data_IF_163018496964
#
_entry.id   IF_163018496964
#
_cell.length_a   1.000
_cell.length_b   1.000
_cell.length_c   1.000
_cell.angle_alpha   90.00
_cell.angle_beta   90.00
_cell.angle_gamma   90.00
#
_symmetry.space_group_name_H-M   'P 1'
#
loop_
_entity.id
_entity.type
_entity.pdbx_description
1 polymer ?
#
# COMPACT_ATOMS: atom_id res chain seq x y z
N UNK A 1 35.56 6.92 -4.47
CA UNK A 1 34.93 6.84 -3.32
C UNK A 1 34.31 5.65 -2.47
N UNK A 2 34.60 5.77 -1.32
CA UNK A 2 34.28 3.67 -0.88
C UNK A 2 32.68 4.10 0.47
N UNK A 3 31.81 4.38 -0.64
CA UNK A 3 30.35 3.93 0.54
C UNK A 3 30.48 2.85 0.68
N UNK A 4 30.51 2.75 2.14
CA UNK A 4 29.84 1.87 3.11
C UNK A 4 28.55 1.77 3.33
N UNK A 5 27.60 0.48 3.20
CA UNK A 5 26.12 0.20 3.85
C UNK A 5 25.94 -0.25 5.75
N UNK A 6 25.74 0.67 5.54
CA UNK A 6 25.39 0.51 7.37
C UNK A 6 24.16 0.43 7.65
N UNK A 7 23.89 -0.27 9.02
CA UNK A 7 22.96 0.03 10.47
C UNK A 7 23.03 1.45 10.53
N UNK A 8 21.30 1.63 10.14
CA UNK A 8 21.21 3.58 10.95
C UNK A 8 20.95 3.38 12.74
N UNK A 9 22.37 4.07 13.13
CA UNK A 9 22.67 3.95 14.47
C UNK A 9 21.99 5.57 14.90
N UNK A 10 22.44 5.62 16.10
CA UNK A 10 21.64 7.32 16.73
C UNK A 10 23.02 8.15 16.52
N UNK A 11 24.16 7.97 16.81
CA UNK A 11 25.11 8.34 16.41
C UNK A 11 25.12 8.92 14.96
N UNK A 12 24.70 8.58 14.08
CA UNK A 12 24.50 9.23 12.37
C UNK A 12 23.11 10.36 12.20
N UNK A 13 22.40 10.10 13.34
CA UNK A 13 21.54 11.52 13.64
C UNK A 13 21.79 12.63 12.95
N UNK A 14 22.88 13.51 13.04
CA UNK A 14 23.20 14.40 12.81
C UNK A 14 23.72 14.42 11.36
N UNK A 15 24.38 13.18 10.49
CA UNK A 15 24.88 13.35 9.43
C UNK A 15 23.22 13.44 8.29
N UNK A 16 22.65 12.18 9.01
CA UNK A 16 21.01 12.19 8.07
C UNK A 16 20.35 13.68 8.21
N UNK A 17 20.60 14.28 9.01
CA UNK A 17 20.13 15.94 9.18
C UNK A 17 20.16 16.49 7.70
N UNK A 18 22.07 16.36 7.87
CA UNK A 18 22.64 16.99 6.75
C UNK A 18 22.41 16.18 4.97
N UNK A 19 22.03 14.93 5.46
CA UNK A 19 21.66 15.07 3.94
C UNK A 19 20.39 15.26 3.64
N UNK A 20 19.19 15.38 4.21
CA UNK A 20 17.95 15.45 3.82
C UNK A 20 17.91 17.31 3.93
N UNK A 21 18.85 17.93 4.54
CA UNK A 21 19.01 19.32 4.29
C UNK A 21 19.44 19.74 2.59
N UNK A 22 20.60 18.86 1.96
CA UNK A 22 20.98 18.44 0.88
C UNK A 22 20.21 18.25 -0.08
N UNK A 23 18.98 16.86 0.28
CA UNK A 23 17.81 17.13 -0.43
C UNK A 23 16.66 17.59 -0.96
N UNK A 24 16.36 18.98 0.22
CA UNK A 24 15.49 19.95 0.42
C UNK A 24 16.23 20.93 -0.25
N UNK A 25 17.33 21.14 -0.50
CA UNK A 25 17.86 22.45 -1.27
C UNK A 25 18.02 21.86 -2.88
N UNK A 26 17.83 20.87 -3.37
CA UNK A 26 17.83 19.88 -4.77
C UNK A 26 16.06 19.98 -4.65
N UNK A 27 15.43 19.86 -4.10
CA UNK A 27 13.77 20.31 -4.70
C UNK A 27 12.87 19.05 -3.79
N UNK A 28 13.53 18.47 -3.47
CA UNK A 28 12.90 16.84 -2.76
C UNK A 28 11.90 17.23 -1.74
N UNK A 29 11.04 16.69 -2.01
CA UNK A 29 9.44 16.91 -1.02
C UNK A 29 9.89 16.38 0.22
N UNK A 30 9.30 17.04 1.19
CA UNK A 30 9.65 15.92 2.94
C UNK A 30 8.86 14.71 2.95
N UNK A 31 8.25 14.22 1.97
CA UNK A 31 7.57 12.73 1.79
C UNK A 31 8.43 11.78 1.87
N UNK A 32 9.69 12.44 1.33
CA UNK A 32 10.98 11.17 0.85
C UNK A 32 12.35 11.83 1.58
N UNK A 33 12.24 12.32 2.64
CA UNK A 33 13.08 12.65 3.57
C UNK A 33 13.30 11.13 4.48
N UNK A 34 14.46 10.79 4.87
CA UNK A 34 15.17 9.62 5.84
C UNK A 34 14.92 10.13 7.39
N UNK A 35 14.39 9.46 7.98
CA UNK A 35 14.01 9.99 9.62
C UNK A 35 15.30 10.45 10.32
N UNK A 36 15.14 11.84 10.94
CA UNK A 36 16.05 12.25 11.66
C UNK A 36 16.36 13.04 12.98
N UNK A 37 15.09 12.89 13.72
CA UNK A 37 14.62 12.81 14.91
C UNK A 37 15.29 12.07 15.71
N UNK A 38 14.65 10.73 15.36
CA UNK A 38 15.17 9.66 16.16
C UNK A 38 14.60 8.47 15.00
N UNK A 39 15.43 7.46 15.14
CA UNK A 39 15.27 5.92 14.36
C UNK A 39 13.68 5.69 14.84
N UNK A 40 13.11 5.20 14.00
CA UNK A 40 11.82 5.10 14.31
C UNK A 40 11.40 3.76 14.94
N UNK A 41 10.65 3.72 15.68
CA UNK A 41 10.04 2.36 16.71
C UNK A 41 9.14 1.89 15.90
N UNK A 42 8.23 2.09 14.98
CA UNK A 42 6.77 1.15 14.42
C UNK A 42 6.92 -0.21 14.71
N UNK A 43 8.00 -0.84 14.02
CA UNK A 43 8.05 -2.03 13.73
C UNK A 43 9.36 -2.55 14.35
N UNK A 44 10.43 -2.26 15.62
CA UNK A 44 11.29 -2.97 16.36
C UNK A 44 11.51 -4.13 15.95
N UNK A 45 12.33 -4.39 15.55
CA UNK A 45 13.73 -6.32 15.70
C UNK A 45 13.56 -6.13 17.23
N UNK A 46 12.27 -7.03 17.74
CA UNK A 46 12.37 -7.54 19.29
C UNK A 46 12.64 -9.11 19.35
N UNK A 47 12.95 -9.60 19.86
CA UNK A 47 12.73 -11.03 20.81
C UNK A 47 11.43 -11.55 20.24
N UNK A 48 11.93 -13.08 19.83
CA UNK A 48 10.17 -13.55 19.07
C UNK A 48 9.49 -12.82 18.28
N UNK A 49 9.53 -11.61 17.54
CA UNK A 49 8.93 -10.86 16.92
C UNK A 49 9.20 -11.27 15.82
N UNK A 50 8.85 -11.56 14.65
CA UNK A 50 9.07 -12.01 13.21
C UNK A 50 8.78 -10.50 12.10
N UNK A 51 7.75 -9.27 12.46
CA UNK A 51 8.36 -8.98 11.99
C UNK A 51 8.68 -7.64 12.55
N UNK A 52 9.23 -6.66 11.45
CA UNK A 52 10.39 -5.91 12.06
C UNK A 52 10.62 -4.90 10.71
N UNK A 53 11.66 -3.78 11.29
CA UNK A 53 11.90 -3.16 9.94
C UNK A 53 13.94 -2.82 10.88
N UNK A 54 14.45 -2.94 9.86
CA UNK A 54 16.06 -2.28 9.44
C UNK A 54 16.21 -1.18 8.35
N UNK A 55 16.67 -0.28 9.16
CA UNK A 55 17.03 0.61 8.40
C UNK A 55 18.80 0.84 7.97
N UNK A 56 18.96 1.13 7.08
CA UNK A 56 20.47 1.19 6.41
C UNK A 56 20.97 2.58 5.63
N UNK A 57 22.24 3.06 5.61
CA UNK A 57 22.51 4.35 5.38
C UNK A 57 23.89 3.95 3.96
N UNK A 58 23.51 4.65 3.38
CA UNK A 58 24.88 4.59 2.49
C UNK A 58 25.53 5.87 2.85
N UNK A 59 27.19 5.41 3.41
CA UNK A 59 28.08 6.67 4.12
C UNK A 59 29.49 6.40 3.30
N UNK A 60 29.61 8.08 2.81
CA UNK A 60 31.39 8.38 2.49
C UNK A 60 31.79 9.24 3.33
N UNK A 61 32.86 8.64 4.41
CA UNK A 61 33.34 9.44 5.35
C UNK A 61 32.14 9.75 6.42
N UNK A 62 32.05 10.68 6.77
CA UNK A 62 31.07 11.26 7.65
C UNK A 62 29.94 11.96 7.40
N UNK A 63 29.14 11.41 5.95
CA UNK A 63 28.68 12.09 5.12
C UNK A 63 27.17 10.75 4.37
N UNK A 64 26.26 11.17 5.25
CA UNK A 64 25.36 10.09 4.37
C UNK A 64 24.77 10.33 3.01
N UNK A 65 25.10 9.77 2.01
CA UNK A 65 24.69 9.77 0.60
C UNK A 65 23.39 9.34 0.41
N UNK A 66 22.94 8.35 1.60
CA UNK A 66 21.82 7.59 0.78
C UNK A 66 21.13 6.69 2.03
N UNK A 67 19.92 6.21 1.84
CA UNK A 67 19.46 5.27 3.08
C UNK A 67 18.14 4.23 2.32
N UNK A 68 17.74 3.06 2.81
CA UNK A 68 17.13 2.48 2.46
C UNK A 68 16.21 1.63 3.64
N UNK A 69 15.21 0.92 3.68
CA UNK A 69 14.72 0.08 4.58
C UNK A 69 14.29 -1.03 4.30
N UNK A 70 14.43 -2.13 5.23
CA UNK A 70 14.37 -3.68 4.64
C UNK A 70 13.17 -3.57 5.73
N UNK A 71 11.87 -4.02 5.59
CA UNK A 71 10.51 -4.86 6.49
C UNK A 71 10.58 -5.89 5.84
N UNK A 72 10.67 -6.73 6.90
CA UNK A 72 10.77 -7.89 7.29
C UNK A 72 9.20 -8.78 7.78
N UNK A 73 8.91 -9.48 7.06
CA UNK A 73 7.56 -9.93 7.16
C UNK A 73 7.49 -11.30 6.39
N UNK A 74 7.04 -12.47 7.26
CA UNK A 74 6.95 -13.70 6.32
C UNK A 74 5.69 -14.16 5.57
N UNK A 75 6.24 -14.12 4.40
CA UNK A 75 5.24 -14.26 2.84
C UNK A 75 5.05 -16.05 3.18
N UNK A 76 4.23 -16.51 2.41
CA UNK A 76 3.84 -17.62 2.40
C UNK A 76 3.05 -18.18 0.45
N UNK A 77 3.87 -18.83 0.20
CA UNK A 77 4.13 -19.11 -1.39
C UNK A 77 3.07 -20.62 -1.39
N UNK A 78 2.07 -20.88 -2.05
CA UNK A 78 1.62 -21.87 -1.25
C UNK A 78 1.38 -22.38 0.18
N UNK A 79 1.53 -21.80 0.60
CA UNK A 79 0.81 -22.39 2.40
C UNK A 79 2.65 -22.33 2.68
N UNK A 80 3.56 -22.23 2.08
CA UNK A 80 4.82 -22.61 2.26
C UNK A 80 5.75 -21.24 2.99
N UNK A 81 6.20 -20.87 4.02
CA UNK A 81 6.99 -19.56 4.20
C UNK A 81 8.23 -19.15 3.69
N UNK A 82 8.16 -18.38 3.20
CA UNK A 82 9.06 -17.61 2.12
C UNK A 82 10.06 -16.57 2.82
N UNK A 83 11.00 -16.49 2.85
CA UNK A 83 11.77 -15.14 3.34
C UNK A 83 11.44 -13.81 2.41
N UNK A 84 10.71 -13.38 2.49
CA UNK A 84 10.50 -12.38 1.33
C UNK A 84 9.92 -11.15 2.05
N UNK A 85 11.06 -9.67 1.50
CA UNK A 85 11.58 -8.59 2.24
C UNK A 85 11.28 -7.47 1.56
N UNK A 86 10.70 -6.62 2.07
CA UNK A 86 9.95 -4.76 1.42
C UNK A 86 11.32 -3.73 1.41
N UNK A 87 11.56 -3.80 0.04
CA UNK A 87 12.90 -3.08 -0.12
C UNK A 87 12.19 -1.74 -0.02
N UNK A 88 12.13 -0.85 0.74
CA UNK A 88 11.40 0.56 0.82
C UNK A 88 11.86 1.35 1.44
N UNK A 89 11.39 2.94 0.89
CA UNK A 89 12.14 4.18 0.95
C UNK A 89 13.61 4.49 0.26
N UNK A 90 14.03 3.77 -0.62
CA UNK A 90 15.35 3.89 -1.14
C UNK A 90 15.55 5.42 -1.71
N UNK A 91 16.14 5.88 -0.85
CA UNK A 91 16.28 7.80 -1.63
C UNK A 91 17.79 7.85 -1.69
N UNK A 92 18.58 8.56 -1.95
CA UNK A 92 19.70 8.53 -2.63
C UNK A 92 20.09 10.04 -3.13
N UNK A 93 21.33 10.73 -2.52
CA UNK A 93 21.80 12.29 -3.14
C UNK A 93 21.70 12.04 -4.56
N UNK A 94 21.87 11.40 -5.24
CA UNK A 94 21.86 10.87 -7.08
C UNK A 94 20.82 11.63 -7.69
N UNK A 95 19.05 11.68 -6.78
CA UNK A 95 18.50 12.70 -7.76
C UNK A 95 18.84 13.57 -7.39
N UNK A 96 19.62 14.28 -6.54
CA UNK A 96 19.70 15.75 -6.49
C UNK A 96 21.46 16.07 -7.15
N UNK A 97 22.14 15.44 -6.88
CA UNK A 97 23.30 15.28 -7.37
C UNK A 97 23.91 14.23 -8.39
N UNK A 98 23.91 14.72 -9.37
CA UNK A 98 24.87 13.24 -10.70
C UNK A 98 26.50 13.07 -10.05
N UNK A 99 26.85 13.93 -9.23
CA UNK A 99 28.19 12.87 -8.75
C UNK A 99 28.21 11.63 -7.65
N UNK A 100 26.77 11.29 -7.42
CA UNK A 100 26.39 10.36 -6.38
C UNK A 100 25.21 9.61 -7.06
N UNK A 101 25.00 9.67 -8.92
CA UNK A 101 24.29 8.75 -9.17
C UNK A 101 24.73 7.09 -9.39
N UNK A 102 25.51 6.90 -8.65
CA UNK A 102 25.87 5.01 -8.28
C UNK A 102 25.39 4.74 -7.32
N UNK A 103 25.18 5.64 -6.09
CA UNK A 103 24.59 5.30 -5.18
C UNK A 103 23.33 4.46 -5.09
N UNK A 104 22.59 5.17 -5.86
CA UNK A 104 21.20 3.89 -5.00
C UNK A 104 21.06 2.48 -6.16
N UNK A 105 21.95 2.39 -7.44
CA UNK A 105 22.33 1.25 -7.83
C UNK A 105 23.45 0.43 -6.41
N UNK A 106 24.41 0.88 -5.99
CA UNK A 106 24.75 0.61 -4.95
C UNK A 106 24.24 -0.03 -3.83
N UNK A 107 22.90 1.11 -3.01
CA UNK A 107 22.14 0.52 -2.15
C UNK A 107 21.42 -0.75 -2.22
N UNK A 108 21.02 -0.76 -3.81
CA UNK A 108 20.14 -2.03 -3.72
C UNK A 108 20.73 -3.02 -4.17
N UNK A 109 22.29 -2.82 -4.56
CA UNK A 109 23.05 -4.50 -4.52
C UNK A 109 23.25 -5.44 -3.18
N UNK A 110 23.67 -4.01 -2.62
CA UNK A 110 23.49 -4.37 -1.32
C UNK A 110 22.42 -5.09 -0.35
N UNK A 111 21.25 -4.37 -0.56
CA UNK A 111 20.21 -5.21 -0.59
C UNK A 111 19.87 -6.42 -0.65
N UNK A 112 20.06 -6.70 -1.94
CA UNK A 112 20.22 -7.99 -2.79
C UNK A 112 21.34 -8.97 -2.19
N UNK A 113 22.30 -8.75 -1.80
CA UNK A 113 23.34 -9.40 -0.70
C UNK A 113 22.43 -9.67 1.17
N UNK A 114 21.93 -8.64 1.55
CA UNK A 114 20.99 -9.18 2.53
C UNK A 114 20.25 -9.91 2.28
N UNK A 115 19.35 -9.73 1.09
CA UNK A 115 18.11 -10.24 1.31
C UNK A 115 18.28 -10.54 -0.49
N UNK A 116 18.00 -11.59 -1.03
CA UNK A 116 18.09 -11.75 -2.32
C UNK A 116 16.35 -11.65 -2.82
N UNK A 117 15.41 -12.35 -1.97
CA UNK A 117 13.74 -12.13 -2.34
C UNK A 117 13.30 -11.02 -1.82
N UNK A 118 13.55 -9.94 -2.31
CA UNK A 118 13.20 -8.81 -2.50
C UNK A 118 11.85 -8.04 -3.15
N UNK A 119 11.41 -7.41 -2.38
CA UNK A 119 9.71 -6.91 -3.29
C UNK A 119 10.36 -5.19 -3.14
N UNK A 120 9.96 -4.11 -4.04
CA UNK A 120 9.24 -2.71 -3.90
C UNK A 120 7.86 -2.81 -4.45
N UNK A 121 6.57 -2.23 -3.54
CA UNK A 121 5.84 -1.50 -3.66
C UNK A 121 5.56 -0.40 -4.16
N UNK A 122 4.60 0.14 -4.95
CA UNK A 122 4.21 1.71 -4.33
C UNK A 122 4.87 2.43 -6.00
N UNK A 123 6.05 2.89 -5.71
CA UNK A 123 6.82 3.53 -6.68
C UNK A 123 6.74 4.80 -7.37
N UNK A 124 5.25 5.27 -7.73
CA UNK A 124 4.68 6.44 -7.83
C UNK A 124 4.38 6.36 -10.10
N UNK A 125 5.19 5.34 -10.39
CA UNK A 125 4.49 4.97 -11.80
C UNK A 125 5.86 4.48 -12.39
N UNK A 126 5.68 3.87 -13.31
CA UNK A 126 7.15 2.94 -14.10
C UNK A 126 8.03 3.69 -14.60
N UNK A 127 8.11 5.09 -14.94
CA UNK A 127 8.44 6.07 -16.06
C UNK A 127 9.12 6.81 -14.74
N UNK A 128 9.18 6.69 -13.47
CA UNK A 128 10.05 6.93 -12.21
C UNK A 128 11.14 6.46 -11.77
N UNK A 129 12.47 7.31 -11.25
CA UNK A 129 13.80 6.71 -11.31
C UNK A 129 13.53 5.21 -10.66
N UNK A 130 13.08 4.87 -9.76
CA UNK A 130 13.40 3.48 -8.69
C UNK A 130 13.03 2.63 -9.65
N UNK A 131 11.72 2.42 -10.79
CA UNK A 131 10.87 1.39 -11.26
C UNK A 131 12.01 1.27 -12.11
N UNK A 132 12.93 2.33 -12.81
CA UNK A 132 13.80 1.91 -14.53
C UNK A 132 14.68 1.63 -13.40
N UNK A 133 15.14 2.00 -12.27
CA UNK A 133 16.88 0.97 -11.95
C UNK A 133 16.12 -0.43 -11.86
N UNK A 134 15.13 -0.46 -10.82
CA UNK A 134 14.76 -2.32 -11.00
C UNK A 134 14.67 -2.95 -12.39
N UNK A 135 14.12 -2.03 -13.41
CA UNK A 135 13.92 -3.07 -14.37
C UNK A 135 14.65 -3.15 -15.12
N UNK A 136 16.26 -1.99 -15.10
CA UNK A 136 17.44 -1.99 -15.38
C UNK A 136 18.43 -3.81 -15.09
N UNK A 137 18.04 -4.33 -13.75
CA UNK A 137 18.76 -4.73 -12.85
C UNK A 137 18.32 -6.24 -13.15
N UNK A 138 16.97 -6.41 -13.93
CA UNK A 138 16.41 -7.54 -14.09
C UNK A 138 15.31 -8.03 -13.24
N UNK A 139 14.91 -6.92 -12.49
CA UNK A 139 13.15 -7.11 -11.76
C UNK A 139 12.40 -7.40 -12.59
N UNK A 140 11.32 -7.90 -12.28
CA UNK A 140 9.89 -7.74 -12.93
C UNK A 140 8.93 -7.30 -12.08
N UNK A 141 8.12 -6.39 -13.62
CA UNK A 141 7.67 -4.89 -12.36
C UNK A 141 5.50 -5.58 -12.90
N UNK A 142 4.80 -4.83 -12.17
CA UNK A 142 3.47 -5.28 -12.44
C UNK A 142 2.77 -3.87 -11.73
N UNK A 143 1.68 -3.49 -12.81
CA UNK A 143 0.63 -2.41 -11.82
C UNK A 143 -0.04 -3.70 -11.18
N UNK A 144 -0.35 -2.73 -9.42
CA UNK A 144 -1.00 -3.49 -8.55
C UNK A 144 -2.41 -2.63 -8.66
N UNK A 145 -3.55 -3.23 -9.29
CA UNK A 145 -4.91 -2.07 -9.58
C UNK A 145 -5.54 -1.25 -8.83
N UNK A 146 -5.66 -0.02 -9.30
CA UNK A 146 -6.28 0.61 -8.24
C UNK A 146 -7.95 0.97 -8.78
N UNK A 147 -8.89 0.66 -7.08
CA UNK A 147 -10.16 0.41 -7.43
C UNK A 147 -10.62 2.26 -6.43
N UNK A 148 -12.00 2.53 -6.85
CA UNK A 148 -12.40 3.33 -6.86
C UNK A 148 -13.63 3.37 -6.57
N UNK A 149 -14.75 3.95 -5.57
CA UNK A 149 -16.08 3.97 -5.59
C UNK A 149 -16.85 5.71 -5.17
N UNK A 150 -17.45 6.39 -5.82
CA UNK A 150 -17.89 7.38 -5.32
C UNK A 150 -19.10 7.59 -4.73
N UNK A 151 -19.26 7.53 -3.55
CA UNK A 151 -20.35 8.14 -2.82
C UNK A 151 -20.81 9.32 -2.35
N UNK A 152 -20.28 10.57 -2.75
CA UNK A 152 -20.83 11.71 -3.39
C UNK A 152 -20.28 12.42 -4.33
N UNK A 153 -21.10 11.74 -5.52
CA UNK A 153 -20.82 12.90 -6.79
C UNK A 153 -20.29 14.00 -7.11
N UNK A 154 -21.18 14.96 -6.66
CA UNK A 154 -20.95 16.78 -6.18
C UNK A 154 -19.62 16.45 -5.85
N UNK A 155 -19.55 16.51 -5.08
CA UNK A 155 -17.92 16.79 -4.29
C UNK A 155 -16.72 15.88 -5.08
N UNK A 156 -17.00 14.95 -5.41
CA UNK A 156 -16.03 14.32 -6.31
C UNK A 156 -15.57 14.71 -7.71
N UNK A 157 -16.65 15.71 -8.30
CA UNK A 157 -16.76 16.53 -9.47
C UNK A 157 -15.87 17.95 -9.29
N UNK A 158 -15.91 18.17 -8.24
CA UNK A 158 -15.47 19.44 -8.00
C UNK A 158 -13.90 18.99 -7.18
N UNK A 159 -13.61 18.02 -6.48
CA UNK A 159 -12.40 18.20 -5.74
C UNK A 159 -11.52 17.37 -6.50
N UNK A 160 -11.46 16.86 -7.10
CA UNK A 160 -10.79 15.40 -7.82
C UNK A 160 -9.82 16.48 -8.84
N UNK A 161 -8.28 16.23 -8.83
CA UNK A 161 -7.21 16.85 -9.48
C UNK A 161 -7.43 16.32 -10.74
N UNK A 162 -7.54 15.37 -11.61
CA UNK A 162 -7.73 15.16 -12.84
C UNK A 162 -8.49 16.32 -13.47
N UNK A 163 -9.63 16.78 -12.79
CA UNK A 163 -10.89 16.80 -13.50
C UNK A 163 -10.57 18.95 -13.11
N UNK A 164 -9.88 19.16 -12.40
CA UNK A 164 -9.34 20.43 -12.55
C UNK A 164 -8.30 20.85 -13.20
N UNK A 165 -7.55 20.10 -13.62
CA UNK A 165 -6.12 20.16 -14.46
C UNK A 165 -5.89 21.87 -15.36
N UNK A 166 -7.59 21.59 -15.78
CA UNK A 166 -7.67 22.78 -16.96
C UNK A 166 -9.42 23.62 -16.74
N UNK A 167 -9.29 24.92 -17.02
CA UNK A 167 -9.73 25.71 -16.58
C UNK A 167 -11.55 25.18 -17.12
N UNK A 168 -11.62 24.78 -18.33
CA UNK A 168 -12.60 24.08 -19.68
C UNK A 168 -13.49 22.72 -18.48
N UNK A 169 -12.58 21.86 -18.49
CA UNK A 169 -12.59 20.35 -17.52
C UNK A 169 -13.01 21.19 -16.41
N UNK A 170 -12.58 22.08 -15.61
CA UNK A 170 -13.36 22.55 -14.26
C UNK A 170 -14.55 22.68 -14.29
N UNK A 171 -14.76 24.02 -15.43
CA UNK A 171 -16.05 24.14 -15.12
C UNK A 171 -17.12 23.33 -15.67
N UNK A 172 -16.79 22.73 -16.65
CA UNK A 172 -17.64 21.11 -17.48
C UNK A 172 -18.18 20.36 -16.04
N UNK A 173 -16.67 19.79 -15.24
CA UNK A 173 -17.40 19.43 -14.01
C UNK A 173 -17.88 20.00 -12.52
N UNK A 174 -17.95 21.40 -12.80
CA UNK A 174 -18.54 22.35 -11.48
C UNK A 174 -20.39 22.53 -12.10
N UNK A 175 -20.33 22.56 -13.48
CA UNK A 175 -21.55 22.28 -14.27
C UNK A 175 -22.48 20.94 -14.34
N UNK A 176 -21.10 20.25 -14.00
CA UNK A 176 -22.22 18.87 -13.94
C UNK A 176 -22.64 18.27 -12.35
N UNK A 177 -21.70 18.78 -11.87
CA UNK A 177 -22.03 18.81 -9.87
C UNK A 177 -23.35 19.32 -9.47
N UNK A 178 -23.33 20.90 -10.21
CA UNK A 178 -24.32 21.63 -9.79
C UNK A 178 -25.43 21.48 -10.98
N UNK A 179 -25.58 20.54 -12.06
CA UNK A 179 -27.29 20.21 -12.26
C UNK A 179 -27.42 19.02 -12.21
N UNK A 180 -26.55 18.50 -11.20
CA UNK A 180 -26.86 16.69 -11.35
C UNK A 180 -27.02 15.75 -12.05
N UNK A 181 -26.68 16.13 -13.51
CA UNK A 181 -26.22 15.29 -14.36
C UNK A 181 -25.42 14.36 -14.29
N UNK A 182 -23.84 14.91 -13.65
CA UNK A 182 -23.11 13.93 -13.78
C UNK A 182 -23.20 13.38 -12.17
N UNK A 183 -24.20 13.51 -11.21
CA UNK A 183 -24.32 12.75 -10.17
C UNK A 183 -25.16 11.40 -10.16
N UNK A 184 -26.34 12.14 -11.19
CA UNK A 184 -27.14 11.36 -11.88
C UNK A 184 -26.63 9.96 -12.75
N UNK A 185 -25.34 10.02 -13.71
CA UNK A 185 -24.93 9.08 -14.62
C UNK A 185 -23.52 8.46 -13.05
N UNK A 186 -22.96 8.64 -12.31
CA UNK A 186 -22.20 8.48 -11.32
C UNK A 186 -23.26 7.44 -10.29
N UNK A 187 -24.20 8.12 -10.05
CA UNK A 187 -25.33 6.78 -9.52
C UNK A 187 -25.67 5.80 -10.05
N UNK A 188 -25.89 6.00 -11.16
CA UNK A 188 -26.06 5.12 -12.11
C UNK A 188 -25.61 3.92 -12.82
N UNK A 189 -24.41 4.58 -12.65
CA UNK A 189 -23.13 3.72 -12.99
C UNK A 189 -23.00 2.29 -11.55
N UNK A 190 -22.97 3.28 -10.45
CA UNK A 190 -22.60 2.63 -9.45
C UNK A 190 -23.56 1.65 -9.00
N UNK A 191 -25.28 1.73 -9.85
CA UNK A 191 -25.84 1.06 -9.10
C UNK A 191 -26.53 -0.20 -10.04
N UNK A 192 -25.63 -0.01 -11.45
CA UNK A 192 -25.67 -1.13 -12.43
C UNK A 192 -24.83 -2.02 -11.98
N UNK A 193 -23.49 -1.76 -11.54
CA UNK A 193 -22.24 -2.21 -11.19
C UNK A 193 -22.52 -2.99 -9.75
N UNK A 194 -23.69 -2.39 -8.58
CA UNK A 194 -23.49 -3.05 -7.17
C UNK A 194 -23.99 -4.26 -7.79
N UNK A 195 -23.49 -5.60 -7.08
CA UNK A 195 -24.60 -6.64 -7.22
C UNK A 195 -25.35 -7.16 -6.44
N UNK A 196 -26.86 -7.79 -6.44
CA UNK A 196 -27.14 -7.67 -5.15
C UNK A 196 -26.66 -8.06 -3.53
N UNK A 197 -27.10 -7.20 -2.85
CA UNK A 197 -26.20 -7.29 -1.28
C UNK A 197 -26.36 -8.65 -0.77
N UNK A 198 -25.30 -9.33 0.01
CA UNK A 198 -25.27 -10.63 0.73
C UNK A 198 -26.30 -10.19 1.86
N UNK A 199 -27.54 -11.07 2.36
CA UNK A 199 -27.84 -10.66 3.20
C UNK A 199 -27.53 -11.87 4.64
N UNK A 200 -27.79 -11.36 5.71
CA UNK A 200 -26.96 -11.71 6.88
C UNK A 200 -26.02 -11.50 6.93
N UNK A 201 -25.37 -10.48 6.44
CA UNK A 201 -24.16 -10.34 7.12
C UNK A 201 -24.23 -9.66 8.57
N UNK A 202 -23.52 -9.99 9.42
CA UNK A 202 -23.09 -9.25 10.42
C UNK A 202 -21.78 -8.50 10.81
N UNK A 203 -21.24 -7.34 10.87
CA UNK A 203 -20.31 -6.79 10.69
C UNK A 203 -19.60 -6.05 12.29
N UNK A 204 -18.87 -6.59 13.03
CA UNK A 204 -18.32 -5.97 13.97
C UNK A 204 -16.83 -4.96 14.23
N UNK A 205 -16.98 -3.94 14.59
CA UNK A 205 -16.04 -3.02 14.68
C UNK A 205 -15.30 -3.60 15.89
N UNK A 206 -13.61 -3.99 15.64
CA UNK A 206 -13.24 -5.04 16.92
C UNK A 206 -11.74 -3.23 17.13
N UNK A 207 -11.33 -3.88 18.58
CA UNK A 207 -9.97 -2.82 18.53
C UNK A 207 -8.59 -3.29 18.29
N UNK A 208 -9.08 -4.78 17.49
CA UNK A 208 -7.63 -5.75 17.47
C UNK A 208 -8.01 -6.92 16.80
N UNK A 209 -7.33 -7.77 16.21
CA UNK A 209 -6.65 -9.49 16.29
C UNK A 209 -7.30 -10.04 17.40
N UNK A 210 -7.75 -11.60 17.50
CA UNK A 210 -7.22 -12.22 18.36
C UNK A 210 -6.55 -13.67 17.96
N UNK A 211 -6.14 -14.65 18.72
CA UNK A 211 -5.73 -16.05 18.43
C UNK A 211 -6.95 -16.84 17.19
N UNK A 212 -7.77 -16.64 17.83
CA UNK A 212 -9.01 -16.99 17.40
C UNK A 212 -9.53 -17.13 16.19
N UNK A 213 -8.55 -15.76 15.08
CA UNK A 213 -8.35 -15.17 13.86
C UNK A 213 -7.73 -15.82 13.69
N UNK A 214 -6.57 -16.66 14.01
CA UNK A 214 -5.79 -17.51 13.24
C UNK A 214 -6.11 -18.64 12.45
N UNK A 215 -7.47 -19.38 13.20
CA UNK A 215 -7.96 -20.45 12.10
C UNK A 215 -8.40 -19.69 10.94
N UNK A 216 -8.67 -18.19 10.59
CA UNK A 216 -8.84 -18.03 9.31
C UNK A 216 -7.93 -17.71 8.57
N UNK A 217 -6.83 -17.44 9.17
CA UNK A 217 -5.73 -17.05 8.57
C UNK A 217 -5.09 -18.41 7.57
N UNK A 218 -4.69 -19.77 8.87
CA UNK A 218 -4.28 -21.21 8.59
C UNK A 218 -5.32 -21.31 7.41
N UNK A 219 -6.64 -21.44 7.25
CA UNK A 219 -7.73 -22.18 6.09
C UNK A 219 -7.00 -20.90 4.68
N UNK A 220 -7.11 -19.65 5.01
CA UNK A 220 -6.33 -18.70 3.75
C UNK A 220 -6.01 -19.01 3.28
N UNK A 221 -4.50 -19.01 3.85
CA UNK A 221 -3.17 -18.84 3.73
C UNK A 221 -3.21 -19.92 2.38
N UNK A 222 -3.51 -20.82 1.95
CA UNK A 222 -3.11 -22.07 1.10
C UNK A 222 -3.85 -21.46 -0.25
N UNK A 223 -5.07 -21.06 -0.14
CA UNK A 223 -5.75 -20.29 -1.79
C UNK A 223 -4.93 -19.10 -2.33
N UNK A 224 -4.14 -18.55 -1.76
CA UNK A 224 -3.48 -17.61 -2.68
C UNK A 224 -1.88 -17.70 -2.64
N UNK A 225 -1.10 -17.89 -3.77
CA UNK A 225 0.00 -18.32 -4.72
C UNK A 225 1.17 -17.30 -3.94
N UNK A 226 0.72 -16.05 -2.99
CA UNK A 226 1.83 -15.52 -2.47
C UNK A 226 1.27 -14.76 -1.98
N UNK A 227 1.45 -14.32 -0.20
CA UNK A 227 0.81 -13.90 0.59
C UNK A 227 1.72 -13.31 1.77
N UNK A 228 1.65 -12.18 2.33
CA UNK A 228 1.94 -11.83 3.05
C UNK A 228 1.40 -12.37 4.61
N UNK A 229 1.84 -12.57 5.37
CA UNK A 229 1.59 -12.94 7.15
C UNK A 229 0.38 -12.26 7.53
N UNK A 230 -0.92 -12.78 8.12
CA UNK A 230 -1.55 -11.96 8.73
C UNK A 230 -2.09 -12.97 9.89
N UNK A 231 -1.21 -13.70 10.76
CA UNK A 231 -1.58 -14.04 12.09
C UNK A 231 -2.24 -13.02 12.78
N UNK A 232 -2.64 -13.08 13.82
CA UNK A 232 -2.90 -11.91 14.71
C UNK A 232 -2.57 -11.17 15.55
N UNK A 233 -1.00 -11.96 15.80
CA UNK A 233 0.53 -11.23 16.41
C UNK A 233 0.81 -10.35 15.23
N UNK A 234 0.94 -10.59 14.14
CA UNK A 234 1.36 -9.60 12.65
C UNK A 234 0.61 -8.36 12.48
N UNK A 235 -0.85 -8.80 12.31
CA UNK A 235 -1.53 -7.90 11.95
C UNK A 235 -2.18 -6.49 13.32
N UNK A 236 -1.85 -7.17 14.90
CA UNK A 236 -1.40 -6.40 15.85
C UNK A 236 -0.51 -5.27 16.18
N UNK A 237 0.83 -5.77 15.14
CA UNK A 237 1.98 -5.06 15.20
C UNK A 237 1.79 -4.12 14.06
N UNK A 238 1.21 -4.64 12.47
CA UNK A 238 0.92 -3.38 11.42
C UNK A 238 0.01 -2.61 11.74
N UNK A 239 -1.31 -3.19 12.40
CA UNK A 239 -2.17 -1.48 12.64
C UNK A 239 -2.87 -1.93 14.49
N UNK A 240 -2.14 -1.18 14.97
CA UNK A 240 -1.78 -1.08 16.37
C UNK A 240 -3.16 -0.20 16.92
N UNK A 241 -3.71 -0.37 17.97
CA UNK A 241 -4.77 0.60 18.40
C UNK A 241 -4.88 1.89 18.53
N UNK A 242 -3.56 2.15 19.04
CA UNK A 242 -3.04 3.72 19.22
C UNK A 242 -3.07 4.51 17.64
N UNK A 243 -3.08 3.83 16.83
CA UNK A 243 -3.71 4.22 15.45
C UNK A 243 -5.00 4.41 15.05
N UNK A 244 -5.27 5.41 13.83
CA UNK A 244 -6.88 5.43 13.76
C UNK A 244 -7.06 4.70 12.96
N UNK A 245 -6.82 3.15 13.24
CA UNK A 245 -7.31 1.91 12.47
C UNK A 245 -8.79 1.09 12.33
N UNK A 246 -9.48 1.76 11.56
CA UNK A 246 -10.97 0.53 12.00
C UNK A 246 -11.13 -0.62 11.40
N UNK A 247 -10.69 -1.84 12.09
CA UNK A 247 -10.81 -2.87 12.05
C UNK A 247 -12.26 -3.46 12.21
N UNK A 248 -12.44 -4.24 10.91
CA UNK A 248 -13.81 -5.16 11.17
C UNK A 248 -13.74 -6.71 10.77
N UNK A 249 -14.58 -6.99 11.41
CA UNK A 249 -15.34 -9.10 11.29
C UNK A 249 -16.05 -9.04 10.58
N UNK A 250 -16.21 -9.70 9.75
CA UNK A 250 -17.49 -9.90 9.12
C UNK A 250 -17.40 -11.36 9.27
N UNK A 251 -19.06 -12.05 9.53
CA UNK A 251 -19.81 -13.15 9.99
C UNK A 251 -21.29 -13.11 8.73
N UNK A 252 -21.47 -14.65 8.49
CA UNK A 252 -22.46 -14.45 7.87
C UNK A 252 -23.27 -16.17 8.65
N UNK A 253 -24.10 -15.97 8.98
CA UNK A 253 -24.69 -17.10 9.86
C UNK A 253 -24.15 -17.25 10.87
N UNK A 254 -23.80 -16.45 11.78
CA UNK A 254 -23.04 -16.34 12.85
C UNK A 254 -21.97 -17.18 12.85
N UNK A 255 -21.18 -17.43 11.57
CA UNK A 255 -19.95 -18.04 11.23
C UNK A 255 -19.13 -16.75 10.68
N UNK A 256 -17.93 -16.47 11.46
CA UNK A 256 -16.52 -15.79 11.32
C UNK A 256 -16.29 -15.95 9.65
N UNK A 257 -16.26 -15.11 9.01
CA UNK A 257 -15.74 -15.41 7.22
C UNK A 257 -14.51 -14.65 6.68
N UNK A 258 -14.60 -13.29 7.60
CA UNK A 258 -13.39 -12.35 6.97
C UNK A 258 -13.27 -11.34 8.20
N UNK A 259 -12.12 -10.68 7.49
CA UNK A 259 -12.34 -9.20 7.74
C UNK A 259 -11.67 -8.29 6.97
N UNK A 260 -11.35 -6.96 7.20
CA UNK A 260 -10.83 -5.52 6.57
C UNK A 260 -10.44 -4.92 7.80
N UNK A 261 -9.29 -4.25 7.43
CA UNK A 261 -8.66 -3.02 8.23
C UNK A 261 -9.00 -1.79 7.05
N UNK A 262 -9.22 -0.32 7.45
CA UNK A 262 -10.01 0.46 6.91
C UNK A 262 -9.29 1.91 7.30
N UNK A 263 -9.05 2.56 7.03
CA UNK A 263 -8.87 3.82 7.12
C UNK A 263 -10.14 4.94 6.79
N UNK A 264 -10.26 5.95 7.42
CA UNK A 264 -11.56 6.71 7.14
C UNK A 264 -11.41 8.77 7.56
N UNK A 265 -10.03 8.72 6.54
CA UNK A 265 -9.36 10.33 6.70
C UNK A 265 -10.16 11.44 6.09
N UNK A 266 -10.56 12.55 6.60
CA UNK A 266 -10.44 14.07 5.80
C UNK A 266 -8.96 14.26 5.41
N UNK A 267 -9.23 14.78 3.94
CA UNK A 267 -8.15 15.20 3.24
C UNK A 267 -8.35 16.90 3.66
N UNK A 268 -7.10 17.36 3.40
CA UNK A 268 -7.04 18.67 3.26
C UNK A 268 -6.24 19.35 2.28
N UNK A 269 -6.66 19.59 1.16
CA UNK A 269 -5.70 20.77 0.16
C UNK A 269 -5.04 19.81 -0.25
N UNK A 270 -5.15 18.44 -0.39
CA UNK A 270 -4.88 17.16 -0.91
C UNK A 270 -4.04 17.39 -2.77
N UNK A 271 -3.30 17.04 -3.19
CA UNK A 271 -3.14 17.12 -4.57
C UNK A 271 -4.23 16.03 -5.10
N UNK A 272 -4.22 15.14 -4.62
CA UNK A 272 -5.25 14.10 -5.66
C UNK A 272 -6.86 14.36 -5.10
N UNK A 273 -6.89 14.47 -4.04
CA UNK A 273 -8.39 14.54 -3.22
C UNK A 273 -9.09 15.30 -3.04
N UNK A 274 -8.41 16.83 -2.98
CA UNK A 274 -8.55 17.92 -2.64
C UNK A 274 -8.79 18.01 -1.01
N UNK A 275 -10.32 18.10 -0.37
CA UNK A 275 -10.99 18.00 0.48
C UNK A 275 -11.71 17.13 0.62
N UNK A 276 -12.05 15.66 0.53
CA UNK A 276 -12.57 15.22 0.23
C UNK A 276 -12.41 14.53 1.70
N UNK A 277 -13.20 13.41 2.27
CA UNK A 277 -13.23 12.67 3.47
C UNK A 277 -12.99 11.23 2.32
N UNK A 278 -11.84 10.71 2.78
CA UNK A 278 -11.16 9.85 1.93
C UNK A 278 -11.75 8.21 2.71
N UNK A 279 -12.32 6.99 2.50
CA UNK A 279 -12.66 5.82 2.66
C UNK A 279 -10.90 4.94 2.49
N UNK A 280 -10.41 4.64 2.86
CA UNK A 280 -9.39 3.01 2.10
C UNK A 280 -9.85 1.90 2.65
N UNK A 281 -10.05 1.06 1.88
CA UNK A 281 -10.04 -0.84 2.22
C UNK A 281 -8.57 -1.30 2.17
N UNK A 282 -7.46 -1.05 3.36
CA UNK A 282 -5.78 -1.03 3.53
C UNK A 282 -5.58 -2.48 3.40
N UNK A 283 -6.21 -3.38 4.13
CA UNK A 283 -6.08 -5.05 3.91
C UNK A 283 -7.37 -5.40 4.34
N UNK A 284 -7.46 -6.96 3.97
CA UNK A 284 -8.92 -7.67 4.11
C UNK A 284 -8.35 -9.09 4.16
N UNK A 285 -8.87 -10.13 4.68
CA UNK A 285 -8.87 -11.50 4.67
C UNK A 285 -10.05 -12.12 4.37
N UNK A 286 -9.87 -13.13 3.44
CA UNK A 286 -11.03 -14.01 3.26
C UNK A 286 -10.93 -15.30 3.21
N UNK A 287 -11.15 -16.08 2.20
CA UNK A 287 -11.20 -17.14 1.30
C UNK A 287 -12.17 -16.67 0.54
N UNK A 288 -11.39 -16.63 -0.99
CA UNK A 288 -11.28 -16.42 -1.49
C UNK A 288 -12.79 -16.31 -2.53
N UNK A 289 -13.57 -17.10 -2.13
CA UNK A 289 -15.66 -17.58 -1.80
C UNK A 289 -16.09 -16.30 -1.48
N UNK A 290 -15.21 -15.83 -0.47
CA UNK A 290 -15.81 -14.71 0.41
C UNK A 290 -15.75 -13.87 0.52
N UNK A 291 -14.32 -13.15 -0.21
CA UNK A 291 -13.73 -11.54 -0.72
C UNK A 291 -15.13 -11.06 -0.94
N UNK A 292 -16.35 -11.26 -1.76
CA UNK A 292 -17.58 -10.19 -2.11
C UNK A 292 -18.32 -10.04 -0.71
N UNK A 293 -18.33 -10.58 0.11
CA UNK A 293 -19.34 -10.60 1.06
C UNK A 293 -18.22 -9.55 2.05
N UNK A 294 -16.91 -10.07 2.34
CA UNK A 294 -16.25 -9.15 3.18
C UNK A 294 -16.07 -7.71 2.52
N UNK A 295 -15.69 -7.25 0.54
CA UNK A 295 -15.86 -6.43 0.28
C UNK A 295 -17.20 -5.57 0.34
N UNK A 296 -18.34 -6.05 0.62
CA UNK A 296 -19.43 -5.16 0.65
C UNK A 296 -20.24 -4.75 2.31
N UNK A 297 -19.37 -5.68 2.96
CA UNK A 297 -19.43 -5.25 4.35
C UNK A 297 -18.67 -3.90 4.59
N UNK A 298 -16.83 -3.53 4.09
CA UNK A 298 -16.31 -2.80 4.57
C UNK A 298 -16.97 -1.77 3.89
N UNK A 299 -17.15 -2.00 2.33
CA UNK A 299 -17.69 -0.62 1.25
C UNK A 299 -18.98 0.07 2.18
N UNK A 300 -20.64 -1.00 2.33
CA UNK A 300 -21.17 -0.69 3.58
C UNK A 300 -20.99 0.27 4.42
N UNK A 301 -20.24 -0.31 5.55
CA UNK A 301 -19.13 0.14 6.69
C UNK A 301 -18.91 1.66 6.49
N UNK A 302 -18.15 2.01 5.61
CA UNK A 302 -17.18 3.46 5.11
C UNK A 302 -18.29 4.02 4.82
N UNK A 303 -19.59 3.81 4.04
CA UNK A 303 -20.74 4.47 3.60
C UNK A 303 -21.22 5.03 4.77
N UNK A 304 -21.85 4.06 5.72
CA UNK A 304 -22.64 4.72 6.86
C UNK A 304 -22.02 5.59 7.38
N UNK A 305 -20.34 6.10 7.44
CA UNK A 305 -19.59 6.61 8.25
C UNK A 305 -19.97 8.10 7.45
N UNK A 306 -20.11 8.26 5.65
CA UNK A 306 -20.29 9.22 5.28
C UNK A 306 -19.06 10.04 4.60
N UNK A 307 -18.03 8.49 4.30
CA UNK A 307 -17.11 9.01 3.21
C UNK A 307 -17.81 9.12 1.81
N UNK A 308 -16.35 10.19 1.17
CA UNK A 308 -17.15 10.82 0.21
C UNK A 308 -16.43 9.75 -1.35
N UNK A 309 -15.47 9.28 -1.09
CA UNK A 309 -14.92 8.12 -1.59
C UNK A 309 -14.24 7.53 -0.99
N UNK A 310 -14.14 6.08 -1.46
CA UNK A 310 -13.85 5.00 -0.88
C UNK A 310 -12.58 4.32 -2.41
N UNK A 311 -11.26 4.26 -1.36
CA UNK A 311 -10.40 3.65 -2.86
C UNK A 311 -9.36 2.05 -2.26
N UNK A 312 -8.99 1.56 -3.09
CA UNK A 312 -8.60 0.44 -2.48
C UNK A 312 -7.19 -0.21 -3.67
N UNK A 313 -6.29 -0.70 -3.51
CA UNK A 313 -5.04 -1.31 -4.02
C UNK A 313 -5.60 -3.16 -3.89
N UNK A 314 -5.63 -3.76 -4.47
CA UNK A 314 -5.98 -5.50 -4.58
C UNK A 314 -5.16 -5.82 -5.91
N UNK A 315 -4.37 -6.87 -6.16
CA UNK A 315 -3.83 -7.59 -6.88
C UNK A 315 -4.25 -8.52 -7.39
N UNK A 316 -4.91 -9.39 -6.08
CA UNK A 316 -5.61 -10.67 -6.38
C UNK A 316 -7.06 -10.31 -7.42
N UNK A 317 -7.25 -11.52 -7.83
CA UNK A 317 -8.57 -11.50 -8.75
C UNK A 317 -9.58 -11.54 -8.17
N UNK A 318 -9.68 -12.15 -7.11
CA UNK A 318 -11.18 -12.69 -6.21
C UNK A 318 -11.42 -11.12 -5.84
N UNK A 319 -10.64 -10.67 -5.14
CA UNK A 319 -10.66 -9.31 -4.28
C UNK A 319 -11.07 -8.19 -5.42
N UNK A 320 -10.19 -7.89 -6.52
CA UNK A 320 -11.16 -7.36 -7.75
C UNK A 320 -11.81 -7.57 -8.33
N UNK A 321 -12.58 -8.76 -8.69
CA UNK A 321 -13.69 -9.16 -8.95
C UNK A 321 -15.15 -8.56 -8.13
N UNK A 322 -14.44 -9.28 -6.34
CA UNK A 322 -15.35 -8.86 -5.42
C UNK A 322 -15.73 -7.17 -5.41
N UNK A 323 -14.37 -6.55 -5.48
CA UNK A 323 -14.38 -4.87 -5.81
C UNK A 323 -15.73 -4.14 -6.56
N UNK A 324 -15.51 -4.64 -8.18
CA UNK A 324 -15.88 -4.29 -8.98
C UNK A 324 -17.31 -4.61 -8.60
N UNK A 325 -17.98 -5.80 -8.10
CA UNK A 325 -19.27 -6.39 -8.13
C UNK A 325 -19.53 -5.51 -6.73
N UNK A 326 -18.74 -4.77 -5.91
CA UNK A 326 -19.71 -3.98 -5.02
C UNK A 326 -19.53 -2.58 -5.71
N UNK A 327 -19.37 -2.57 -6.69
CA UNK A 327 -19.63 -1.16 -7.45
C UNK A 327 -18.02 0.03 -7.64
N UNK A 328 -16.96 -0.51 -7.54
CA UNK A 328 -15.91 -0.04 -7.87
C UNK A 328 -15.33 -0.02 -9.48
N UNK A 329 -14.91 0.84 -9.23
CA UNK A 329 -14.12 1.27 -11.00
C UNK A 329 -12.90 1.36 -10.72
N UNK A 330 -12.31 0.19 -11.72
CA UNK A 330 -10.71 0.13 -11.75
C UNK A 330 -10.60 0.89 -13.14
N UNK A 331 -9.15 1.74 -12.56
CA UNK A 331 -8.38 2.69 -12.98
C UNK A 331 -6.85 2.19 -13.30
N UNK A 332 -6.37 2.54 -13.90
CA UNK A 332 -4.58 2.72 -14.33
C UNK A 332 -4.17 3.25 -12.98
N UNK A 333 -3.14 2.21 -12.82
CA UNK A 333 -2.55 1.98 -11.14
C UNK A 333 -1.18 2.47 -11.30
N UNK A 334 -0.62 3.57 -10.67
CA UNK A 334 1.03 4.40 -9.81
C UNK A 334 1.52 3.03 -8.99
N UNK A 335 0.77 2.36 -8.38
CA UNK A 335 1.05 1.41 -7.51
C UNK A 335 1.81 0.07 -7.96
N UNK A 336 3.07 0.49 -7.83
CA UNK A 336 3.45 -0.63 -8.78
C UNK A 336 4.15 -1.82 -8.08
N UNK A 337 4.24 -3.19 -8.12
CA UNK A 337 4.69 -4.18 -7.24
C UNK A 337 6.21 -4.15 -8.04
N UNK A 338 6.95 -4.86 -7.88
CA UNK A 338 8.42 -5.04 -7.98
C UNK A 338 9.25 -5.92 -7.35
N UNK A 339 9.44 -7.34 -7.98
CA UNK A 339 9.84 -8.69 -7.73
C UNK A 339 11.10 -8.61 -8.31
N UNK A 340 11.96 -9.18 -7.37
CA UNK A 340 13.64 -9.33 -7.85
C UNK A 340 13.50 -10.59 -8.66
N UNK A 341 15.35 -10.82 -9.13
CA UNK A 341 14.86 -11.70 -9.72
C UNK A 341 14.39 -13.29 -9.13
N UNK A 342 15.15 -13.72 -8.44
CA UNK A 342 14.65 -14.66 -7.75
C UNK A 342 12.96 -15.42 -7.14
N UNK A 343 12.75 -13.67 -6.64
CA UNK A 343 11.37 -13.66 -6.59
C UNK A 343 10.50 -13.67 -7.50
N UNK A 344 11.10 -13.24 -8.81
CA UNK A 344 9.94 -13.40 -9.86
C UNK A 344 9.82 -15.05 -10.73
N UNK A 345 11.49 -15.07 -10.54
CA UNK A 345 11.46 -16.91 -10.80
C UNK A 345 10.36 -18.02 -9.73
N UNK A 346 10.21 -17.53 -8.67
CA UNK A 346 9.65 -18.00 -7.80
C UNK A 346 8.32 -17.59 -8.14
N UNK A 347 7.70 -17.09 -8.90
CA UNK A 347 6.25 -16.74 -9.18
C UNK A 347 6.43 -17.22 -10.59
N UNK A 348 7.46 -17.93 -10.92
CA UNK A 348 7.07 -18.16 -12.35
C UNK A 348 6.04 -18.71 -13.39
N UNK A 349 5.16 -18.40 -13.94
CA UNK A 349 5.69 -16.95 -15.17
C UNK A 349 4.82 -16.27 -14.68
N UNK A 350 5.63 -15.10 -14.42
CA UNK A 350 5.64 -14.05 -13.37
C UNK A 350 3.98 -13.37 -14.81
N UNK A 351 3.95 -13.48 -15.20
CA UNK A 351 3.09 -12.13 -16.15
C UNK A 351 1.31 -13.11 -16.11
N UNK A 352 1.86 -14.81 -15.75
CA UNK A 352 0.39 -15.33 -15.37
C UNK A 352 -0.15 -15.05 -14.27
N UNK A 353 1.10 -15.26 -13.19
CA UNK A 353 0.39 -15.50 -12.19
C UNK A 353 0.60 -14.16 -11.18
N UNK A 354 0.62 -12.97 -11.51
CA UNK A 354 0.55 -11.82 -10.83
C UNK A 354 -0.73 -11.32 -10.22
N UNK A 355 -1.81 -12.06 -10.64
CA UNK A 355 -3.51 -11.71 -9.99
C UNK A 355 -3.43 -12.77 -8.92
N UNK A 356 -2.82 -13.77 -8.85
CA UNK A 356 -2.92 -14.98 -8.04
C UNK A 356 -1.81 -14.50 -6.61
N UNK A 357 -1.25 -13.51 -6.84
CA UNK A 357 -0.36 -12.61 -5.78
C UNK A 357 -1.12 -11.82 -4.84
N UNK A 358 -1.22 -12.17 -3.78
CA UNK A 358 -2.40 -11.40 -2.67
C UNK A 358 -1.60 -9.92 -2.29
N UNK A 359 -1.26 -8.56 -3.16
CA UNK A 359 -1.19 -7.40 -2.53
C UNK A 359 -1.87 -6.57 -2.84
N UNK A 360 -1.74 -5.76 -1.05
CA UNK A 360 -2.80 -4.66 -0.93
C UNK A 360 -1.61 -3.48 -0.44
N UNK A 361 -2.37 -2.38 -0.51
CA UNK A 361 -1.73 -1.28 0.44
C UNK A 361 -1.15 -1.78 1.84
N UNK A 362 -1.39 -2.47 2.91
CA UNK A 362 -0.92 -3.12 4.39
C UNK A 362 0.22 -3.94 4.30
N UNK A 363 0.69 -4.54 2.42
CA UNK A 363 1.96 -5.19 2.79
C UNK A 363 3.34 -3.98 2.36
N UNK A 364 2.65 -2.60 1.47
CA UNK A 364 3.46 -1.66 1.44
C UNK A 364 3.82 -0.84 2.67
N UNK A 365 3.93 0.65 3.01
CA UNK A 365 4.42 1.67 3.82
C UNK A 365 3.32 0.97 4.84
N UNK A 366 2.36 0.81 4.93
CA UNK A 366 0.98 0.54 5.88
C UNK A 366 -0.09 2.11 5.43
N UNK A 367 -0.80 1.95 6.51
CA UNK A 367 -1.39 3.22 6.27
C UNK A 367 -1.43 4.53 6.40
N UNK A 368 -0.02 4.69 6.59
CA UNK A 368 0.53 6.06 6.97
C UNK A 368 0.68 7.09 6.05
N UNK A 369 0.56 6.65 4.80
CA UNK A 369 0.78 7.16 3.53
C UNK A 369 -0.75 7.75 2.68
N UNK A 370 -1.55 7.74 3.26
CA UNK A 370 -2.88 7.99 2.40
C UNK A 370 -2.64 9.48 2.00
#
# INVERSE_FOLDING_TARGET
MAIAIQPYSADLIPAVKGFNQRLVAGGVAPEFHFPENNIPHWLPKLEGRRIHQEYYLAVDGDCVRGGFILKYQDFFFHGKPQPVVYYHLPISEGIVNKAYAGVGVHMLRSALKLQPMLFALGMGGFDRPLPQMLKAMGWSLCAVPFYFRVNHPAKFLREVAPLRETKSRRLLAALAAVTGVGSAGIKLINSLRTGSPEHGLFVEQVGGFTERDDDLWEQSREHYKLIADRACATLNALYPRSKNFLCIKVSHASRFIGWAVLLDTQMRDNKYFGNMRLGSIVDCLALPENALAVMQAATQFLEQRGVDLIISNQSHHAWGGALKSSGFLETRSNFIFGASKPLAELLSPFQNNQNQVFLNRGDGDGPVNL
#
